data_IF_222323439286
#
_entry.id   IF_222323439286
#
_cell.length_a   1.000
_cell.length_b   1.000
_cell.length_c   1.000
_cell.angle_alpha   90.00
_cell.angle_beta   90.00
_cell.angle_gamma   90.00
#
_symmetry.space_group_name_H-M   'P 1'
#
loop_
_entity.id
_entity.type
_entity.pdbx_description
1 polymer ?
#
# COMPACT_ATOMS: atom_id res chain seq x y z
N UNK A 1 -35.17 9.46 30.98
CA UNK A 1 -34.06 9.53 30.61
C UNK A 1 -33.72 8.47 30.49
N UNK A 2 -33.36 8.28 28.90
CA UNK A 2 -33.21 7.29 28.48
C UNK A 2 -31.38 7.94 28.47
N UNK A 3 -30.59 6.55 28.56
CA UNK A 3 -29.04 6.96 28.27
C UNK A 3 -29.01 7.10 26.63
N UNK A 4 -28.26 8.05 26.00
CA UNK A 4 -27.31 8.05 25.08
C UNK A 4 -26.33 6.92 24.58
N UNK A 5 -26.74 5.87 23.46
CA UNK A 5 -25.70 5.34 23.40
C UNK A 5 -24.56 5.90 23.44
N UNK A 6 -23.66 5.14 24.29
CA UNK A 6 -22.17 5.55 24.18
C UNK A 6 -21.78 4.59 22.90
N UNK A 7 -21.98 5.41 22.27
CA UNK A 7 -20.74 5.38 21.11
C UNK A 7 -19.26 4.69 21.55
N UNK A 8 -19.03 3.63 21.97
CA UNK A 8 -17.75 2.91 21.86
C UNK A 8 -17.53 3.16 20.31
N UNK A 9 -16.98 4.05 20.04
CA UNK A 9 -16.79 4.08 19.02
C UNK A 9 -15.57 3.21 19.27
N UNK A 10 -14.97 1.97 18.18
CA UNK A 10 -14.07 1.01 18.16
C UNK A 10 -12.57 2.10 17.63
N UNK A 11 -12.48 2.25 19.18
CA UNK A 11 -10.72 2.41 18.83
C UNK A 11 -9.94 1.96 18.09
N UNK A 12 -9.76 2.45 16.54
CA UNK A 12 -8.73 2.02 15.35
C UNK A 12 -7.63 2.35 16.05
N UNK A 13 -6.76 1.12 16.29
CA UNK A 13 -5.50 1.50 16.56
C UNK A 13 -4.72 1.10 14.79
N UNK A 14 -4.15 2.03 14.44
CA UNK A 14 -4.27 1.88 13.21
C UNK A 14 -2.71 1.53 13.24
N UNK A 15 -1.68 1.91 14.04
CA UNK A 15 0.07 1.19 14.31
C UNK A 15 -0.45 -0.79 14.15
N UNK A 16 -1.55 -0.99 15.33
CA UNK A 16 -1.14 -2.64 15.17
C UNK A 16 -2.02 -3.07 13.93
N UNK A 17 -2.98 -2.47 13.27
CA UNK A 17 -3.41 -2.74 12.02
C UNK A 17 -2.21 -2.87 10.60
N UNK A 18 -1.54 -2.11 11.44
CA UNK A 18 -0.37 -2.15 9.76
C UNK A 18 0.57 -2.85 10.13
N UNK A 19 0.82 -2.83 10.94
CA UNK A 19 2.11 -3.94 11.67
C UNK A 19 1.65 -5.42 11.38
N UNK A 20 0.29 -5.55 11.64
CA UNK A 20 -0.47 -7.02 10.93
C UNK A 20 -0.63 -6.52 9.55
N UNK A 21 -0.84 -6.17 8.84
CA UNK A 21 -1.00 -6.09 7.42
C UNK A 21 0.84 -5.83 7.24
N UNK A 22 0.93 -5.56 7.35
CA UNK A 22 2.40 -5.59 6.92
C UNK A 22 3.48 -7.12 7.49
N UNK A 23 3.16 -8.27 7.98
CA UNK A 23 3.49 -9.38 8.23
C UNK A 23 2.63 -10.61 6.90
N UNK A 24 1.44 -9.80 6.58
CA UNK A 24 0.63 -10.43 5.86
C UNK A 24 1.13 -9.99 4.08
N UNK A 25 1.86 -8.84 4.01
CA UNK A 25 2.42 -8.09 3.31
C UNK A 25 3.64 -9.05 2.67
N UNK A 26 4.28 -9.47 3.90
CA UNK A 26 5.91 -9.64 4.16
C UNK A 26 5.88 -11.52 3.47
N UNK A 27 4.19 -12.23 3.50
CA UNK A 27 4.24 -13.61 3.29
C UNK A 27 3.60 -13.32 2.15
N UNK A 28 2.92 -12.65 1.42
CA UNK A 28 2.72 -12.62 0.07
C UNK A 28 3.91 -12.37 -0.76
N UNK A 29 4.47 -11.31 -0.73
CA UNK A 29 5.89 -10.76 -1.35
C UNK A 29 7.13 -12.22 -1.46
N UNK A 30 7.32 -12.89 -0.69
CA UNK A 30 7.63 -14.01 -0.39
C UNK A 30 7.12 -15.49 -1.10
N UNK A 31 5.92 -15.46 -1.22
CA UNK A 31 5.22 -15.92 -2.25
C UNK A 31 5.20 -15.75 -3.64
N UNK A 32 4.70 -14.42 -3.78
CA UNK A 32 5.33 -13.56 -5.60
C UNK A 32 6.24 -14.24 -5.66
N UNK A 33 7.58 -13.99 -5.17
CA UNK A 33 9.01 -14.17 -5.70
C UNK A 33 9.27 -15.73 -6.29
N UNK A 34 8.34 -16.86 -6.04
CA UNK A 34 8.52 -17.94 -6.31
C UNK A 34 7.41 -18.39 -7.44
N UNK A 35 6.75 -17.33 -7.88
CA UNK A 35 5.48 -17.34 -9.08
C UNK A 35 6.31 -17.86 -10.13
N UNK A 36 6.13 -18.91 -10.97
CA UNK A 36 6.54 -19.17 -12.46
C UNK A 36 5.53 -18.80 -13.90
N UNK A 37 3.96 -18.33 -13.42
CA UNK A 37 2.88 -17.93 -14.28
C UNK A 37 2.24 -17.18 -14.14
N UNK A 38 1.60 -16.23 -14.99
CA UNK A 38 1.00 -14.95 -14.65
C UNK A 38 -0.30 -15.08 -13.78
N UNK A 39 -1.19 -16.52 -14.18
CA UNK A 39 -2.53 -17.03 -13.27
C UNK A 39 -1.95 -17.68 -11.99
N UNK A 40 -0.56 -18.11 -11.51
CA UNK A 40 -0.31 -18.04 -9.99
C UNK A 40 -0.24 -16.78 -9.80
N UNK A 41 0.85 -15.64 -10.33
CA UNK A 41 0.62 -14.63 -9.79
C UNK A 41 -0.45 -14.10 -9.28
N UNK A 42 -1.32 -13.72 -10.45
CA UNK A 42 -2.63 -13.42 -10.11
C UNK A 42 -3.81 -13.68 -8.61
N UNK A 43 -3.29 -15.08 -8.48
CA UNK A 43 -4.00 -15.48 -7.56
C UNK A 43 -3.31 -14.82 -6.51
N UNK A 44 -2.29 -14.98 -6.36
CA UNK A 44 -1.53 -14.17 -5.08
C UNK A 44 -1.44 -13.07 -4.98
N UNK A 45 -1.81 -12.22 -5.96
CA UNK A 45 -2.07 -10.64 -6.16
C UNK A 45 -3.67 -10.26 -5.21
N UNK A 46 -4.26 -11.34 -6.33
CA UNK A 46 -5.83 -11.14 -5.57
C UNK A 46 -5.85 -11.50 -4.36
N UNK A 47 -4.78 -12.33 -3.61
CA UNK A 47 -5.16 -12.71 -1.86
C UNK A 47 -4.51 -11.21 -1.63
N UNK A 48 -3.58 -10.76 -1.84
CA UNK A 48 -2.95 -9.54 -1.07
C UNK A 48 -3.89 -8.42 -1.41
N UNK A 49 -4.38 -8.16 -2.66
CA UNK A 49 -5.14 -7.32 -2.52
C UNK A 49 -6.89 -7.58 -1.49
N UNK A 50 -7.00 -8.87 -1.71
CA UNK A 50 -8.21 -8.99 -0.19
C UNK A 50 -7.48 -8.50 1.00
N UNK A 51 -6.19 -8.71 1.57
CA UNK A 51 -6.27 -8.45 2.63
C UNK A 51 -6.16 -6.93 3.38
N UNK A 52 -5.19 -6.50 2.08
CA UNK A 52 -5.09 -4.71 1.95
C UNK A 52 -6.81 -4.35 2.29
N UNK A 53 -7.72 -4.99 1.21
CA UNK A 53 -8.67 -4.41 1.26
C UNK A 53 -9.87 -4.32 2.48
N UNK A 54 -9.69 -5.54 2.86
CA UNK A 54 -10.32 -6.05 4.47
C UNK A 54 -9.54 -4.78 5.61
N UNK A 55 -8.21 -4.67 5.62
CA UNK A 55 -7.73 -3.20 6.52
C UNK A 55 -8.33 -2.37 6.66
N UNK A 56 -8.57 -1.85 4.64
CA UNK A 56 -9.50 -0.25 4.48
C UNK A 56 -10.55 -0.62 5.10
N UNK A 57 -11.41 -1.50 4.83
CA UNK A 57 -12.39 -1.47 5.31
C UNK A 57 -12.68 -1.26 7.02
N UNK A 58 -11.73 -2.11 7.71
CA UNK A 58 -11.58 -1.32 9.04
C UNK A 58 -11.56 -0.43 10.15
N UNK A 59 -10.56 0.35 8.97
CA UNK A 59 -10.00 1.86 9.10
C UNK A 59 -11.35 2.74 8.28
N UNK A 60 -11.93 1.99 7.48
CA UNK A 60 -13.11 3.73 6.65
C UNK A 60 -14.08 3.75 8.20
N UNK A 61 -14.24 5.28 8.03
CA UNK A 61 -15.19 6.30 9.23
C UNK A 61 -14.67 6.23 10.01
N UNK A 62 -12.69 6.05 10.52
CA UNK A 62 -12.02 5.95 11.37
C UNK A 62 -11.45 7.31 11.63
N UNK A 63 -10.94 8.15 12.71
CA UNK A 63 -10.59 9.36 12.75
C UNK A 63 -9.30 9.17 13.95
N UNK A 64 -8.00 8.90 13.76
CA UNK A 64 -7.23 8.75 14.66
C UNK A 64 -5.97 10.16 14.91
N UNK A 65 -6.17 10.51 16.10
CA UNK A 65 -4.81 11.63 16.34
C UNK A 65 -3.85 10.97 16.75
N UNK A 66 -2.60 11.23 15.92
CA UNK A 66 -1.43 10.33 16.32
C UNK A 66 -0.07 11.74 16.43
N UNK A 67 0.69 11.68 17.87
CA UNK A 67 1.24 12.68 17.67
C UNK A 67 2.38 12.21 16.32
N UNK A 68 3.70 12.81 16.56
CA UNK A 68 4.87 13.16 15.60
C UNK A 68 5.45 11.62 14.99
N UNK A 69 6.06 11.69 16.51
CA UNK A 69 6.63 10.26 16.11
C UNK A 69 6.01 8.79 15.96
N UNK A 70 4.83 8.80 16.11
CA UNK A 70 3.77 7.67 16.13
C UNK A 70 3.24 7.74 14.36
N UNK A 71 3.01 8.75 14.22
CA UNK A 71 2.87 8.93 12.56
C UNK A 71 3.88 8.68 11.86
N UNK A 72 5.25 9.22 12.30
CA UNK A 72 6.46 8.94 11.18
C UNK A 72 7.00 7.22 11.66
N UNK A 73 6.90 6.68 12.55
CA UNK A 73 6.53 5.34 12.83
C UNK A 73 5.63 4.53 11.51
N UNK A 74 4.14 5.24 11.94
CA UNK A 74 3.36 4.37 10.68
C UNK A 74 4.03 4.73 9.25
N UNK A 75 4.18 5.63 8.85
CA UNK A 75 4.72 6.19 7.69
C UNK A 75 5.95 5.06 7.44
N UNK A 76 7.21 4.84 8.09
CA UNK A 76 7.96 4.30 7.87
C UNK A 76 7.81 3.04 7.76
N UNK A 77 6.46 2.11 8.46
CA UNK A 77 6.18 0.97 8.08
C UNK A 77 5.34 1.04 7.13
N UNK A 78 4.56 2.25 6.29
CA UNK A 78 4.04 1.61 5.32
C UNK A 78 4.81 1.87 3.98
N UNK A 79 5.99 2.88 4.40
CA UNK A 79 7.09 2.88 3.47
C UNK A 79 8.16 0.99 2.95
N UNK A 80 7.99 1.21 4.26
CA UNK A 80 8.92 -0.31 3.80
C UNK A 80 8.06 -1.41 2.94
N UNK A 81 6.73 -1.24 3.36
CA UNK A 81 5.53 -2.31 2.93
C UNK A 81 5.39 -2.08 1.51
N UNK A 82 5.75 -1.02 0.62
CA UNK A 82 5.27 -0.46 -0.71
C UNK A 82 6.68 -0.91 -1.62
N UNK A 83 7.94 -0.66 -0.63
CA UNK A 83 9.35 -1.06 -1.14
C UNK A 83 9.26 -2.31 -1.53
N UNK A 84 8.90 -3.26 -0.46
CA UNK A 84 8.82 -4.81 -0.68
C UNK A 84 7.92 -5.21 -1.66
N UNK A 85 6.68 -4.56 -2.13
CA UNK A 85 5.51 -4.94 -3.11
C UNK A 85 6.46 -4.73 -4.23
N UNK A 86 6.61 -3.29 -4.57
CA UNK A 86 7.52 -3.09 -5.67
C UNK A 86 8.59 -3.56 -6.18
N UNK A 87 9.36 -3.88 -5.61
CA UNK A 87 10.78 -4.93 -5.42
C UNK A 87 10.25 -5.97 -6.12
N UNK A 88 9.21 -6.81 -5.87
CA UNK A 88 8.90 -8.28 -5.99
C UNK A 88 8.33 -8.20 -7.33
N UNK A 89 7.46 -7.32 -7.28
CA UNK A 89 6.23 -6.86 -8.69
C UNK A 89 7.31 -6.72 -10.05
N UNK A 90 8.47 -5.84 -9.56
CA UNK A 90 9.49 -5.67 -10.34
C UNK A 90 10.04 -7.04 -11.15
N UNK A 91 10.68 -8.09 -9.66
CA UNK A 91 10.93 -8.98 -10.29
C UNK A 91 10.30 -10.03 -11.11
N UNK A 92 8.93 -10.25 -10.82
CA UNK A 92 8.13 -10.95 -11.25
C UNK A 92 7.84 -10.53 -12.80
N UNK A 93 7.54 -9.00 -13.02
CA UNK A 93 7.71 -8.36 -14.59
C UNK A 93 8.26 -8.60 -15.33
N UNK A 94 10.00 -8.59 -14.58
CA UNK A 94 11.08 -9.28 -15.40
C UNK A 94 11.01 -10.13 -16.31
N UNK A 95 10.60 -11.55 -15.01
CA UNK A 95 10.34 -12.82 -15.61
C UNK A 95 9.34 -13.49 -16.17
N UNK A 96 7.92 -12.52 -15.68
CA UNK A 96 6.87 -13.08 -16.73
C UNK A 96 6.70 -11.95 -18.23
N UNK A 97 6.92 -11.20 -18.30
CA UNK A 97 6.80 -9.72 -19.52
C UNK A 97 6.07 -9.18 -19.16
N UNK A 98 6.06 -7.30 -18.43
CA UNK A 98 5.24 -6.52 -18.99
C UNK A 98 3.50 -6.79 -19.27
N UNK A 99 3.15 -7.63 -20.55
CA UNK A 99 2.17 -7.27 -20.94
C UNK A 99 1.29 -8.59 -20.38
N UNK A 100 1.67 -9.80 -20.15
CA UNK A 100 1.29 -10.66 -19.05
C UNK A 100 0.75 -10.43 -17.79
N UNK A 101 1.86 -8.67 -17.13
CA UNK A 101 1.47 -8.75 -15.80
C UNK A 101 0.85 -7.34 -15.61
N UNK A 102 0.12 -6.83 -16.59
CA UNK A 102 -0.10 -5.51 -16.58
C UNK A 102 -1.62 -5.50 -16.17
N UNK A 103 -2.43 -5.95 -16.33
CA UNK A 103 -4.14 -6.05 -15.56
C UNK A 103 -3.90 -6.31 -13.67
N UNK A 104 -2.32 -7.25 -13.87
CA UNK A 104 -2.83 -7.79 -12.21
C UNK A 104 -1.69 -6.62 -11.56
N UNK A 105 -1.08 -6.07 -12.22
CA UNK A 105 -0.56 -4.76 -11.33
C UNK A 105 -1.15 -3.46 -11.26
N UNK A 106 -2.31 -3.40 -12.63
CA UNK A 106 -3.21 -2.56 -12.65
C UNK A 106 -3.99 -2.35 -11.02
N UNK A 107 -4.68 -3.63 -10.82
CA UNK A 107 -5.56 -4.26 -9.86
C UNK A 107 -4.82 -3.99 -8.59
N UNK A 108 -3.33 -4.06 -8.22
CA UNK A 108 -2.32 -4.03 -7.18
C UNK A 108 -2.52 -2.14 -6.89
N UNK A 109 -2.01 -1.37 -8.38
CA UNK A 109 -2.00 0.21 -8.03
C UNK A 109 -3.02 0.68 -7.33
N UNK A 110 -4.23 0.23 -7.57
CA UNK A 110 -5.41 0.61 -7.16
C UNK A 110 -5.65 0.26 -5.67
N UNK A 111 -4.98 -0.73 -5.48
CA UNK A 111 -5.11 -1.20 -3.67
C UNK A 111 -4.53 -0.77 -3.44
N UNK A 112 -3.04 -0.34 -3.19
CA UNK A 112 -2.35 0.47 -2.73
C UNK A 112 -2.57 1.76 -2.50
N UNK A 113 -3.26 2.31 -4.05
CA UNK A 113 -3.41 3.88 -3.72
C UNK A 113 -4.75 4.24 -2.63
N UNK A 114 -5.31 3.23 -3.21
CA UNK A 114 -6.67 3.55 -2.19
C UNK A 114 -6.03 3.06 -0.54
N UNK A 115 -5.26 2.47 -0.29
CA UNK A 115 -4.81 2.61 1.35
C UNK A 115 -4.03 3.65 1.59
N UNK A 116 -3.42 4.09 0.62
CA UNK A 116 -3.05 6.01 1.07
C UNK A 116 -4.13 6.50 1.27
N UNK A 117 -5.01 6.72 0.16
CA UNK A 117 -5.78 7.65 0.61
C UNK A 117 -6.88 7.68 2.00
N UNK A 118 -7.11 6.21 2.37
CA UNK A 118 -7.44 5.81 3.53
C UNK A 118 -6.80 6.10 4.48
N UNK A 119 -5.61 5.94 4.66
CA UNK A 119 -4.43 6.26 5.98
C UNK A 119 -4.78 8.19 5.65
N UNK A 120 -4.99 8.55 4.83
CA UNK A 120 -4.97 9.92 4.97
C UNK A 120 -5.89 10.53 5.34
N UNK A 121 -7.30 10.16 5.14
CA UNK A 121 -8.29 10.55 5.69
C UNK A 121 -8.05 9.99 7.27
N UNK A 122 -7.78 8.59 7.96
CA UNK A 122 -8.24 8.42 9.18
C UNK A 122 -6.57 8.91 10.06
N UNK A 123 -5.45 9.66 9.42
CA UNK A 123 -4.53 10.28 9.79
C UNK A 123 -4.14 11.44 9.34
N UNK A 124 -4.51 12.31 9.93
CA UNK A 124 -3.92 13.48 9.17
C UNK A 124 -2.60 14.16 9.31
N UNK A 125 -2.39 14.60 7.87
CA UNK A 125 -1.10 14.59 7.64
C UNK A 125 -0.09 13.78 7.23
N UNK A 126 -0.51 12.60 7.16
CA UNK A 126 0.21 10.85 6.99
C UNK A 126 0.80 10.83 5.75
N UNK A 127 0.16 11.56 4.49
CA UNK A 127 0.66 11.73 3.23
C UNK A 127 1.84 12.63 3.17
N UNK A 128 2.01 13.42 4.06
CA UNK A 128 2.84 14.59 3.71
C UNK A 128 4.32 13.69 4.37
N UNK A 129 4.02 13.47 5.90
CA UNK A 129 5.12 12.38 6.32
C UNK A 129 5.71 11.53 5.33
N UNK A 130 5.03 10.69 4.47
CA UNK A 130 5.06 9.54 3.89
C UNK A 130 6.02 9.77 2.45
N UNK A 131 5.52 10.90 1.84
CA UNK A 131 6.22 11.58 0.96
C UNK A 131 7.34 11.75 1.29
N UNK A 132 7.98 12.78 1.95
CA UNK A 132 8.90 12.75 2.74
C UNK A 132 10.31 11.30 2.57
N UNK A 133 9.67 10.64 3.07
CA UNK A 133 10.39 9.50 3.21
C UNK A 133 10.52 8.42 2.02
N UNK A 134 9.95 9.18 0.09
CA UNK A 134 10.44 9.01 -0.36
C UNK A 134 11.09 9.99 -1.86
N UNK A 135 10.91 11.16 -0.78
CA UNK A 135 11.91 11.69 -2.05
C UNK A 135 13.54 11.43 -1.83
N UNK A 136 14.56 10.69 -1.19
CA UNK A 136 15.47 9.93 -1.47
C UNK A 136 15.01 8.58 -1.36
N UNK A 137 14.06 8.06 -2.65
CA UNK A 137 13.87 6.76 -2.92
C UNK A 137 14.88 6.34 -3.89
N UNK A 138 15.39 5.17 -3.66
CA UNK A 138 16.35 4.59 -4.25
C UNK A 138 15.79 4.16 -6.18
N UNK A 139 16.63 4.85 -6.95
CA UNK A 139 16.71 4.57 -8.15
C UNK A 139 16.07 3.23 -8.90
N UNK A 140 16.84 2.10 -8.25
CA UNK A 140 15.61 1.03 -8.34
C UNK A 140 14.19 0.54 -7.92
N UNK A 141 14.07 1.37 -6.99
CA UNK A 141 12.42 1.71 -6.88
C UNK A 141 11.75 2.45 -7.42
N UNK A 142 12.29 3.65 -7.77
CA UNK A 142 11.58 4.57 -9.05
C UNK A 142 11.33 3.24 -10.70
N UNK A 143 12.92 3.05 -10.48
CA UNK A 143 12.41 2.45 -12.10
C UNK A 143 11.57 1.58 -12.29
N UNK A 144 11.69 0.30 -10.77
CA UNK A 144 10.44 -0.56 -10.77
C UNK A 144 9.41 -0.06 -10.59
N UNK A 145 8.86 1.13 -10.21
CA UNK A 145 7.67 1.40 -10.03
C UNK A 145 6.93 1.92 -11.55
N UNK A 146 8.12 2.42 -12.12
CA UNK A 146 7.92 2.83 -13.79
C UNK A 146 7.70 1.24 -14.78
N UNK A 147 8.38 0.56 -14.56
CA UNK A 147 8.35 -1.10 -14.95
C UNK A 147 7.30 -1.77 -14.99
N UNK A 148 6.83 -1.51 -13.72
CA UNK A 148 5.32 -2.48 -13.08
C UNK A 148 3.83 -1.06 -13.44
N UNK A 149 4.24 -0.37 -13.89
CA UNK A 149 3.39 0.42 -14.23
C UNK A 149 1.93 1.03 -13.36
N UNK A 150 2.79 1.05 -12.02
CA UNK A 150 2.34 1.49 -11.01
C UNK A 150 1.91 3.34 -10.92
N UNK A 151 1.03 3.61 -11.93
CA UNK A 151 1.29 4.67 -11.98
C UNK A 151 0.38 5.95 -10.73
N UNK A 152 -0.89 5.59 -10.59
CA UNK A 152 -1.27 5.61 -9.39
C UNK A 152 -0.24 5.90 -7.90
N UNK A 153 0.32 4.62 -7.88
CA UNK A 153 1.55 5.03 -7.07
C UNK A 153 2.18 6.25 -6.78
N UNK A 154 2.88 6.17 -7.82
CA UNK A 154 3.58 7.40 -8.36
C UNK A 154 2.91 8.65 -8.35
N UNK A 155 1.80 9.31 -8.85
CA UNK A 155 1.18 9.99 -8.59
C UNK A 155 1.34 10.73 -7.07
N UNK A 156 0.61 9.42 -6.44
CA UNK A 156 0.74 9.68 -4.84
C UNK A 156 1.95 10.14 -4.65
N UNK A 157 2.98 9.32 -4.59
CA UNK A 157 4.47 9.14 -3.82
C UNK A 157 5.06 10.19 -4.12
N UNK A 158 5.51 10.34 -5.62
CA UNK A 158 6.51 11.44 -6.11
C UNK A 158 5.75 12.72 -6.79
N UNK A 159 4.50 13.03 -6.54
CA UNK A 159 3.72 14.44 -6.93
C UNK A 159 3.72 14.69 -8.31
N UNK A 160 4.47 13.55 -8.85
CA UNK A 160 4.43 13.45 -10.19
C UNK A 160 3.53 13.77 -11.11
N UNK A 161 2.79 14.68 -12.03
CA UNK A 161 1.86 15.21 -12.57
C UNK A 161 2.50 14.22 -13.97
N UNK A 162 2.23 12.32 -13.92
CA UNK A 162 2.25 12.15 -14.80
C UNK A 162 1.47 12.10 -16.07
N UNK A 163 1.94 13.62 -17.02
CA UNK A 163 1.57 13.58 -18.29
C UNK A 163 1.95 12.26 -19.27
N UNK A 164 1.02 11.71 -19.26
CA UNK A 164 0.91 10.03 -20.00
C UNK A 164 1.03 11.25 -21.99
N UNK A 165 1.52 11.17 -22.10
CA UNK A 165 2.03 11.11 -23.59
C UNK A 165 2.09 10.41 -24.52
#
# INVERSE_FOLDING_TARGET
MFPAPSNEGKTVDVITLMDDLKVKVDGHVNAMAEVKTAVDLDIKIKALVTDIKAMIAIMVGAKVHLNDDAKLKLAIAVHAMIIAIVKVCATVVAKLGVSACAAIMASLDVTIHSLLLTLNVVVNGFLGVLIGLFVNVDATVAAAIKTCGLSLLAKVLLGLNVTIN
#
